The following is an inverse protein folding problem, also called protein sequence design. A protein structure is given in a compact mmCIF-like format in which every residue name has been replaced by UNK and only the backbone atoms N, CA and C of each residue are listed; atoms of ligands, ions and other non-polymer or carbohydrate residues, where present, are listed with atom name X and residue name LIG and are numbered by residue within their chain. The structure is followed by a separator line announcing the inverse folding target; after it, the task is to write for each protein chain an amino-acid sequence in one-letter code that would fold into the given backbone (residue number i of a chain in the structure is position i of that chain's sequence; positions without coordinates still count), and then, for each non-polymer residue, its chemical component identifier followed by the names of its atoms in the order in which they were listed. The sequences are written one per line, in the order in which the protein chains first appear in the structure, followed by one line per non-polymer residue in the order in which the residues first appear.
data_IF_397179217879
#
_entry.id   IF_397179217879
#
_cell.length_a   1.000
_cell.length_b   1.000
_cell.length_c   1.000
_cell.angle_alpha   90.00
_cell.angle_beta   90.00
_cell.angle_gamma   90.00
#
_symmetry.space_group_name_H-M   'P 1'
#
loop_
_entity.id
_entity.type
_entity.pdbx_description
1 polymer ?
#
# COMPACT_ATOMS: atom_id res chain seq x y z
N UNK A 1 30.79 5.25 -6.30
CA UNK A 1 30.54 4.68 -4.63
C UNK A 1 29.60 5.74 -4.21
N UNK A 2 29.43 6.57 -4.19
CA UNK A 2 28.18 8.02 -3.65
C UNK A 2 27.39 7.76 -4.37
N UNK A 3 26.78 7.93 -5.79
CA UNK A 3 25.46 7.46 -6.69
C UNK A 3 25.08 5.91 -6.43
N UNK A 4 25.95 4.82 -5.76
CA UNK A 4 24.90 3.72 -5.73
C UNK A 4 24.14 3.66 -3.98
N UNK A 5 24.70 5.19 -3.20
CA UNK A 5 24.47 5.51 -1.91
C UNK A 5 22.80 5.94 -1.80
N UNK A 6 22.97 6.18 -2.77
CA UNK A 6 21.94 7.72 -3.45
C UNK A 6 20.74 6.93 -4.13
N UNK A 7 21.19 5.64 -4.81
CA UNK A 7 20.62 4.81 -5.27
C UNK A 7 19.37 4.32 -3.99
N UNK A 8 20.33 3.30 -3.53
CA UNK A 8 19.87 2.68 -2.34
C UNK A 8 18.79 3.34 -1.47
N UNK A 9 19.16 4.38 -1.03
CA UNK A 9 18.08 5.38 0.23
C UNK A 9 16.72 5.25 -1.18
N UNK A 10 17.24 6.11 -2.36
CA UNK A 10 15.62 5.91 -2.92
C UNK A 10 14.85 4.53 -3.08
N UNK A 11 15.22 3.57 -3.11
CA UNK A 11 14.90 2.66 -3.25
C UNK A 11 14.16 2.25 -1.94
N UNK A 12 15.02 2.29 -0.82
CA UNK A 12 14.47 2.23 1.02
C UNK A 12 12.83 3.10 1.04
N UNK A 13 13.01 4.15 0.39
CA UNK A 13 12.03 5.30 0.44
C UNK A 13 10.76 4.50 -0.06
N UNK A 14 10.94 4.57 -1.43
CA UNK A 14 9.70 3.65 -2.20
C UNK A 14 9.33 2.27 -1.37
N UNK A 15 10.18 1.52 -1.00
CA UNK A 15 9.81 -0.08 -0.40
C UNK A 15 9.02 0.88 0.48
N UNK A 16 9.07 1.65 1.55
CA UNK A 16 8.90 2.46 2.79
C UNK A 16 7.47 2.77 2.59
N UNK A 17 7.63 4.04 1.28
CA UNK A 17 6.00 4.11 1.48
C UNK A 17 4.79 3.26 0.44
N UNK A 18 5.82 2.41 -0.26
CA UNK A 18 4.58 1.17 -0.65
C UNK A 18 3.93 0.35 0.49
N UNK A 19 4.97 -0.01 1.34
CA UNK A 19 4.16 -0.68 2.59
C UNK A 19 3.38 0.39 3.77
N UNK A 20 4.12 1.24 3.67
CA UNK A 20 2.41 2.47 4.37
C UNK A 20 1.74 2.04 3.53
N UNK A 21 1.78 2.81 2.36
CA UNK A 21 0.39 2.68 1.31
C UNK A 21 -0.54 1.18 1.81
N UNK A 22 0.18 0.38 1.81
CA UNK A 22 -0.55 -0.90 2.06
C UNK A 22 -0.89 -1.34 3.28
N UNK A 23 0.05 -1.21 4.21
CA UNK A 23 -0.74 -1.23 5.43
C UNK A 23 -1.81 -0.45 6.16
N UNK A 24 -2.28 1.04 5.64
CA UNK A 24 -3.31 1.40 6.01
C UNK A 24 -4.50 1.25 4.75
N UNK A 25 -4.23 0.89 3.68
CA UNK A 25 -5.22 -0.21 2.86
C UNK A 25 -6.09 -1.00 3.77
N UNK A 26 -5.17 -2.17 4.48
CA UNK A 26 -5.13 -3.26 5.32
C UNK A 26 -5.90 -2.68 6.48
N UNK A 27 -5.67 -1.73 7.33
CA UNK A 27 -6.45 -1.14 8.31
C UNK A 27 -7.96 -0.81 7.87
N UNK A 28 -7.98 0.20 7.07
CA UNK A 28 -9.12 0.42 6.69
C UNK A 28 -10.48 -1.09 6.00
N UNK A 29 -9.89 -1.94 5.32
CA UNK A 29 -10.14 -3.04 5.12
C UNK A 29 -10.72 -3.81 6.02
N UNK A 30 -9.55 -3.71 7.46
CA UNK A 30 -10.26 -4.04 8.44
C UNK A 30 -11.08 -3.61 9.19
N UNK A 31 -11.84 -2.50 9.74
CA UNK A 31 -12.71 -1.25 10.11
C UNK A 31 -13.96 -1.62 8.95
N UNK A 32 -14.32 -2.38 8.22
CA UNK A 32 -14.69 -2.20 7.07
C UNK A 32 -16.29 -1.26 6.83
N UNK A 33 -15.54 0.18 7.32
CA UNK A 33 -16.80 1.08 7.01
C UNK A 33 -16.72 1.49 5.72
N UNK A 34 -15.24 1.42 4.54
CA UNK A 34 -15.15 1.76 3.49
C UNK A 34 -15.35 1.14 2.36
N UNK A 35 -16.11 0.82 1.56
CA UNK A 35 -16.04 0.67 -0.17
C UNK A 35 -14.29 0.10 -0.65
N UNK A 36 -13.96 -0.58 -1.05
CA UNK A 36 -13.24 -0.97 -1.92
C UNK A 36 -12.42 0.29 -2.99
N UNK A 37 -13.54 1.06 -3.82
CA UNK A 37 -12.90 1.97 -4.08
C UNK A 37 -12.92 3.42 -3.23
N UNK A 38 -13.34 3.46 -2.07
CA UNK A 38 -13.01 4.62 -1.28
C UNK A 38 -11.66 4.59 -0.80
N UNK A 39 -11.61 3.01 -0.27
CA UNK A 39 -9.93 2.89 0.04
C UNK A 39 -8.93 3.26 -1.21
N UNK A 40 -9.41 2.93 -1.91
CA UNK A 40 -8.13 2.70 -3.71
C UNK A 40 -7.92 4.63 -3.50
N UNK A 41 -9.51 5.02 -3.24
CA UNK A 41 -9.36 6.58 -3.57
C UNK A 41 -8.37 6.76 -2.37
N UNK A 42 -8.35 6.79 -0.85
CA UNK A 42 -8.22 7.30 0.10
C UNK A 42 -6.85 7.04 0.21
N UNK A 43 -5.99 5.65 -0.60
CA UNK A 43 -5.02 5.27 -0.29
C UNK A 43 -3.84 5.56 -1.45
N UNK A 44 -4.62 5.77 -3.06
CA UNK A 44 -4.30 6.03 -4.38
C UNK A 44 -3.68 4.59 -5.05
N UNK A 45 -4.09 3.42 -4.14
CA UNK A 45 -3.95 2.32 -4.75
C UNK A 45 -5.07 2.03 -6.14
N UNK A 46 -4.83 1.22 -7.19
CA UNK A 46 -5.47 0.33 -7.99
C UNK A 46 -6.97 -0.38 -7.57
N UNK A 47 -7.80 -0.02 -7.88
CA UNK A 47 -8.81 -0.91 -7.08
C UNK A 47 -8.62 -2.07 -7.14
N UNK A 48 -7.82 -2.56 -8.03
CA UNK A 48 -7.61 -4.69 -7.99
C UNK A 48 -6.68 -5.01 -6.83
N UNK A 49 -5.58 -3.62 -6.54
CA UNK A 49 -5.03 -4.08 -5.41
C UNK A 49 -5.54 -4.29 -4.03
N UNK A 50 -6.01 -2.93 -4.07
CA UNK A 50 -7.38 -3.26 -2.94
C UNK A 50 -7.95 -4.35 -2.83
N UNK A 51 -8.72 -4.64 -3.85
CA UNK A 51 -9.60 -6.29 -3.86
C UNK A 51 -8.78 -7.80 -3.88
N UNK A 52 -7.36 -7.71 -3.81
CA UNK A 52 -6.28 -8.29 -3.55
C UNK A 52 -5.93 -8.50 -1.74
N UNK A 53 -5.84 -7.21 -1.55
CA UNK A 53 -5.45 -6.95 -0.42
C UNK A 53 -6.56 -7.93 0.81
N UNK A 54 -8.28 -7.46 0.15
CA UNK A 54 -8.95 -7.82 0.66
C UNK A 54 -9.28 -9.39 0.61
N UNK A 55 -8.84 -10.50 -0.69
CA UNK A 55 -8.56 -11.67 -0.32
C UNK A 55 -7.74 -12.31 0.46
N UNK A 56 -6.43 -11.31 0.31
CA UNK A 56 -5.41 -12.15 1.55
C UNK A 56 -5.67 -12.11 2.74
N UNK A 57 -6.25 -10.82 3.47
CA UNK A 57 -6.76 -11.22 4.76
C UNK A 57 -7.85 -12.06 5.32
N UNK A 58 -8.25 -12.80 4.24
CA UNK A 58 -9.17 -13.88 4.36
C UNK A 58 -9.32 -14.62 4.47
N UNK A 59 -7.60 -14.80 4.26
CA UNK A 59 -6.83 -16.73 4.46
C UNK A 59 -6.55 -17.24 5.89
#
# INVERSE_FOLDING_TARGET
MAENLENWAQQERQEGEKLGIEKTARNLLKLGVLSDEQIAEATGLALDEVAKLRTEGQR
#
